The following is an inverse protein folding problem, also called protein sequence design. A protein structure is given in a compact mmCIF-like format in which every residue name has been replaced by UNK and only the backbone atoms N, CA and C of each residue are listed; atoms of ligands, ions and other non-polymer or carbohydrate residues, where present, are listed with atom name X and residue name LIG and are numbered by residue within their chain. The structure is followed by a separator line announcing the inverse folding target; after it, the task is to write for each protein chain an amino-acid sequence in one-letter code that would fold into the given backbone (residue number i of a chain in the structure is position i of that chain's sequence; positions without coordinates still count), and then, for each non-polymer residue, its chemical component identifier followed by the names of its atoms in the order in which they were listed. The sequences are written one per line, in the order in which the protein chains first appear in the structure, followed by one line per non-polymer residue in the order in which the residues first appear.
data_IF_430240118098
#
_entry.id   IF_430240118098
#
_cell.length_a   1.000
_cell.length_b   1.000
_cell.length_c   1.000
_cell.angle_alpha   90.00
_cell.angle_beta   90.00
_cell.angle_gamma   90.00
#
_symmetry.space_group_name_H-M   'P 1'
#
loop_
_entity.id
_entity.type
_entity.pdbx_description
1 polymer ?
#
# COMPACT_ATOMS: atom_id res chain seq x y z
N UNK A 1 -16.43 -12.78 14.56
CA UNK A 1 -14.95 -11.71 14.45
C UNK A 1 -15.69 -10.63 13.54
N UNK A 2 -15.22 -9.32 13.27
CA UNK A 2 -15.27 -8.16 12.37
C UNK A 2 -14.45 -8.85 11.09
N UNK A 3 -14.42 -8.56 10.18
CA UNK A 3 -14.05 -9.30 8.77
C UNK A 3 -12.76 -7.75 8.85
N UNK A 4 -11.72 -8.54 8.67
CA UNK A 4 -10.40 -7.10 8.61
C UNK A 4 -10.06 -7.18 7.01
N UNK A 5 -10.21 -5.97 6.33
CA UNK A 5 -9.39 -5.30 4.88
C UNK A 5 -8.40 -4.29 5.34
N UNK A 6 -7.31 -4.40 4.16
CA UNK A 6 -6.03 -4.34 4.04
C UNK A 6 -6.37 -3.13 3.18
N UNK A 7 -5.86 -2.69 2.94
CA UNK A 7 -5.93 -0.95 1.92
C UNK A 7 -4.76 -0.74 1.73
N UNK A 8 -4.08 -0.83 0.79
CA UNK A 8 -2.66 -0.23 0.57
C UNK A 8 -2.44 0.32 -0.58
N UNK A 9 -1.44 1.20 -1.38
CA UNK A 9 -0.74 1.98 -2.08
C UNK A 9 0.37 2.47 -2.55
N UNK A 10 0.73 2.45 -3.50
CA UNK A 10 2.53 2.55 -3.05
C UNK A 10 3.06 4.19 -3.99
N UNK A 11 1.73 4.79 -4.78
CA UNK A 11 1.80 5.61 -5.82
C UNK A 11 0.45 7.00 -5.32
N UNK A 12 1.44 8.22 -5.38
CA UNK A 12 0.21 9.32 -4.83
C UNK A 12 -1.65 9.02 -5.27
N UNK A 13 -1.33 8.81 -7.00
CA UNK A 13 -2.31 8.97 -7.68
C UNK A 13 -3.45 7.54 -7.41
N UNK A 14 -2.48 6.33 -7.04
CA UNK A 14 -3.60 5.17 -6.82
C UNK A 14 -3.56 5.35 -5.20
N UNK A 15 -2.96 6.20 -4.23
CA UNK A 15 -3.59 6.64 -2.86
C UNK A 15 -4.78 7.15 -3.12
N UNK A 16 -5.01 8.20 -3.76
CA UNK A 16 -6.08 9.20 -4.09
C UNK A 16 -7.23 8.01 -4.34
N UNK A 17 -7.05 7.24 -5.06
CA UNK A 17 -8.07 6.41 -6.21
C UNK A 17 -8.71 5.18 -4.75
N UNK A 18 -8.10 5.09 -3.61
CA UNK A 18 -8.67 4.13 -2.97
C UNK A 18 -8.68 5.32 -1.26
N UNK A 19 -8.62 6.20 -1.08
CA UNK A 19 -9.37 6.99 -0.22
C UNK A 19 -10.71 6.79 -0.13
N UNK A 20 -11.17 7.59 -1.19
CA UNK A 20 -13.03 7.20 -0.97
C UNK A 20 -13.58 6.09 -0.57
N UNK A 21 -13.16 4.99 -1.13
CA UNK A 21 -13.31 3.52 -0.40
C UNK A 21 -13.20 3.13 1.35
N UNK A 22 -11.66 3.48 1.40
CA UNK A 22 -11.69 3.28 2.81
C UNK A 22 -12.11 4.79 3.55
N UNK A 23 -12.73 5.55 3.55
CA UNK A 23 -13.67 6.65 4.24
C UNK A 23 -14.88 5.41 4.35
N UNK A 24 -15.80 5.48 3.60
CA UNK A 24 -16.76 4.42 3.07
C UNK A 24 -16.70 3.05 4.34
N UNK A 25 -15.88 2.35 4.06
CA UNK A 25 -15.75 1.21 4.69
C UNK A 25 -15.38 1.64 6.04
N UNK A 26 -14.72 2.36 6.39
CA UNK A 26 -14.16 2.96 8.27
C UNK A 26 -15.93 3.69 8.80
N UNK A 27 -16.58 4.35 7.95
CA UNK A 27 -17.94 5.18 8.25
C UNK A 27 -18.88 3.62 8.04
N UNK A 28 -18.91 2.89 7.51
CA UNK A 28 -19.81 1.94 7.47
C UNK A 28 -19.33 0.83 8.53
N UNK A 29 -18.43 0.63 9.57
CA UNK A 29 -17.77 0.53 10.77
C UNK A 29 -18.27 -1.48 10.45
N UNK A 30 -18.50 -2.27 9.42
CA UNK A 30 -18.95 -3.76 9.35
C UNK A 30 -17.48 -4.35 9.59
N UNK A 31 -16.33 -3.98 8.70
CA UNK A 31 -15.24 -4.24 8.95
C UNK A 31 -13.95 -3.47 9.82
N UNK A 32 -12.84 -4.30 10.20
CA UNK A 32 -11.42 -3.30 10.62
C UNK A 32 -11.42 -3.40 9.55
N UNK A 33 -10.94 -1.53 9.17
CA UNK A 33 -9.98 -1.39 7.73
C UNK A 33 -8.17 -1.20 8.62
N UNK A 34 -7.33 -1.68 8.05
CA UNK A 34 -6.12 -1.37 8.55
C UNK A 34 -5.80 -0.39 7.02
N UNK A 35 -5.17 0.49 7.50
CA UNK A 35 -4.50 1.00 6.07
C UNK A 35 -3.36 1.02 5.85
N UNK A 36 -1.99 0.65 5.15
CA UNK A 36 -0.94 0.64 5.12
C UNK A 36 -0.56 1.82 3.94
N UNK A 37 0.09 2.93 4.16
CA UNK A 37 0.84 3.63 3.01
C UNK A 37 2.69 3.54 3.04
N UNK A 38 2.74 3.96 1.38
CA UNK A 38 4.22 4.22 1.39
C UNK A 38 4.32 5.34 1.76
N UNK A 39 6.03 5.71 2.11
CA UNK A 39 6.65 6.72 2.53
C UNK A 39 5.62 8.05 1.36
N UNK A 40 6.01 7.69 0.37
CA UNK A 40 5.68 8.42 -1.46
C UNK A 40 4.36 9.00 -1.26
N UNK A 41 3.47 8.35 0.12
CA UNK A 41 1.74 8.95 -0.05
C UNK A 41 1.50 9.46 1.35
N UNK A 42 2.24 9.17 2.02
CA UNK A 42 2.05 9.91 3.69
C UNK A 42 1.51 10.86 3.84
N UNK A 43 1.74 11.76 3.08
CA UNK A 43 0.87 13.10 3.26
C UNK A 43 -0.34 13.02 2.50
N UNK A 44 -0.47 12.21 1.97
CA UNK A 44 -2.18 12.60 1.31
C UNK A 44 -2.79 11.53 2.22
N UNK A 45 -2.62 10.69 3.17
CA UNK A 45 -2.76 9.82 3.95
C UNK A 45 -3.15 10.62 5.49
N UNK A 46 -2.32 11.84 5.71
CA UNK A 46 -2.53 12.72 6.68
C UNK A 46 -3.52 13.80 6.45
N UNK A 47 -3.30 14.49 5.32
CA UNK A 47 -4.48 15.46 5.04
C UNK A 47 -5.58 14.89 4.61
N UNK A 48 -5.95 13.79 4.73
CA UNK A 48 -7.39 13.46 4.40
C UNK A 48 -7.81 12.39 5.65
N UNK A 49 -6.41 12.83 6.85
CA UNK A 49 -7.04 11.94 8.15
C UNK A 49 -7.41 10.85 8.17
N UNK A 50 -6.56 9.63 7.48
CA UNK A 50 -6.80 8.08 7.31
C UNK A 50 -5.87 7.26 8.32
N UNK A 51 -6.24 7.11 9.37
CA UNK A 51 -5.75 6.34 10.17
C UNK A 51 -4.31 5.32 9.22
N UNK A 52 -3.38 5.45 9.28
CA UNK A 52 -2.29 4.44 8.85
C UNK A 52 -1.41 4.09 9.37
N UNK A 53 -0.24 3.30 8.56
CA UNK A 53 0.82 2.75 9.07
C UNK A 53 1.45 2.98 7.82
N UNK A 54 3.05 3.59 7.73
CA UNK A 54 3.98 4.30 7.14
C UNK A 54 4.82 2.84 6.65
N UNK A 55 5.13 2.20 5.45
CA UNK A 55 6.22 1.62 5.22
C UNK A 55 6.79 2.48 4.32
N UNK A 56 8.49 2.35 4.81
CA UNK A 56 9.40 2.78 3.57
C UNK A 56 10.05 1.86 2.51
N UNK A 57 10.66 2.48 1.77
CA UNK A 57 11.27 1.55 0.89
C UNK A 57 12.01 0.47 1.61
N UNK A 58 11.70 -0.67 1.21
CA UNK A 58 12.68 -2.42 2.04
C UNK A 58 14.16 -2.02 1.13
N UNK A 59 14.51 -0.95 0.89
CA UNK A 59 16.02 -1.48 0.03
C UNK A 59 16.00 -1.77 -1.04
N UNK A 60 14.95 -2.33 -2.14
CA UNK A 60 14.51 -2.74 -2.72
C UNK A 60 15.29 -1.83 -4.21
N UNK A 61 16.58 -1.30 -4.23
CA UNK A 61 16.90 -0.10 -5.35
C UNK A 61 16.51 -1.35 -6.88
N UNK A 62 15.78 -1.02 -7.38
CA UNK A 62 15.43 -1.41 -8.69
C UNK A 62 15.13 -3.04 -8.91
N UNK A 63 13.39 -2.99 -8.69
CA UNK A 63 12.57 -4.32 -8.85
C UNK A 63 12.40 -3.40 -10.46
N UNK A 64 13.72 -4.33 -11.57
CA UNK A 64 13.36 -3.76 -12.86
C UNK A 64 13.20 -5.56 -13.28
N UNK A 65 12.23 -5.82 -14.74
CA UNK A 65 12.34 -6.84 -15.23
C UNK A 65 13.76 -7.53 -15.44
N UNK A 66 14.36 -6.99 -15.58
CA UNK A 66 15.85 -7.43 -16.23
C UNK A 66 16.44 -8.37 -14.80
N UNK A 67 16.19 -7.37 -13.68
CA UNK A 67 16.69 -8.11 -11.88
C UNK A 67 16.35 -9.67 -11.55
N UNK A 68 14.55 -9.14 -12.36
CA UNK A 68 14.09 -10.62 -11.84
C UNK A 68 14.28 -11.22 -13.39
N UNK A 69 14.80 -11.77 -14.11
CA UNK A 69 15.15 -12.17 -15.40
C UNK A 69 16.64 -13.08 -15.26
N UNK A 70 17.11 -11.93 -14.51
CA UNK A 70 18.50 -12.39 -13.77
C UNK A 70 18.60 -13.70 -12.74
N UNK A 71 17.95 -12.95 -11.75
CA UNK A 71 17.44 -14.11 -10.46
C UNK A 71 16.83 -15.53 -11.30
N UNK A 72 16.14 -15.36 -12.16
CA UNK A 72 15.37 -16.91 -12.59
C UNK A 72 16.45 -17.69 -13.30
N UNK A 73 17.44 -16.88 -14.27
CA UNK A 73 18.34 -17.70 -15.07
C UNK A 73 19.66 -18.15 -14.54
N UNK A 74 20.14 -17.59 -12.87
CA UNK A 74 20.99 -17.78 -11.79
C UNK A 74 20.46 -19.00 -11.02
N UNK A 75 19.18 -19.13 -10.81
CA UNK A 75 18.69 -20.61 -9.83
C UNK A 75 18.18 -21.85 -10.64
N UNK A 76 18.84 -21.64 -12.19
CA UNK A 76 18.46 -22.70 -13.39
C UNK A 76 19.84 -23.35 -13.76
N UNK A 77 20.80 -22.71 -13.38
CA UNK A 77 22.02 -23.65 -13.52
C UNK A 77 22.59 -23.91 -12.48
#
# INVERSE_FOLDING_TARGET
MKKKIVATSSRPGATNAIIPPIERLIKEGKVKVVTIGHESSEEILQEEGIPHRTIGHYGLEGVSYRLYENLIRTRAA
#
